data_IF_808899065525
#
_entry.id   IF_808899065525
#
_cell.length_a   1.000
_cell.length_b   1.000
_cell.length_c   1.000
_cell.angle_alpha   90.00
_cell.angle_beta   90.00
_cell.angle_gamma   90.00
#
_symmetry.space_group_name_H-M   'P 1'
#
loop_
_entity.id
_entity.type
_entity.pdbx_description
1 polymer ?
#
# COMPACT_ATOMS: atom_id res chain seq x y z
N UNK A 1 16.22 -11.90 -3.71
CA UNK A 1 16.06 -12.86 -2.47
C UNK A 1 14.69 -12.37 -1.78
N UNK A 2 13.71 -12.95 -1.20
CA UNK A 2 12.52 -12.06 -0.59
C UNK A 2 12.37 -11.90 0.73
N UNK A 3 12.29 -10.88 1.03
CA UNK A 3 12.32 -10.33 2.38
C UNK A 3 10.78 -9.86 2.91
N UNK A 4 10.39 -9.56 3.91
CA UNK A 4 9.27 -8.79 4.54
C UNK A 4 9.55 -7.71 4.88
N UNK A 5 8.99 -7.03 4.50
CA UNK A 5 8.21 -5.30 4.83
C UNK A 5 7.47 -5.19 5.69
N UNK A 6 7.46 -4.05 6.52
CA UNK A 6 5.95 -3.75 6.86
C UNK A 6 6.16 -1.98 6.38
N UNK A 7 4.90 -1.65 5.88
CA UNK A 7 4.86 -0.67 5.74
C UNK A 7 3.63 0.16 6.35
N UNK A 8 3.68 1.49 6.71
CA UNK A 8 2.59 2.48 6.77
C UNK A 8 2.55 3.36 5.88
N UNK A 9 0.99 2.90 5.02
CA UNK A 9 0.69 3.43 4.19
C UNK A 9 -0.24 4.34 4.05
N UNK A 10 -0.67 5.48 3.63
CA UNK A 10 -1.45 6.37 3.58
C UNK A 10 -1.75 6.30 2.23
N UNK A 11 -3.21 6.14 2.25
CA UNK A 11 -4.02 5.97 0.34
C UNK A 11 -5.24 7.33 0.73
N UNK A 12 -5.08 7.92 -0.80
CA UNK A 12 -6.23 8.80 -0.94
C UNK A 12 -7.27 8.08 -1.82
N UNK A 13 -8.46 7.80 -1.01
CA UNK A 13 -10.18 6.91 -1.72
C UNK A 13 -11.19 7.87 -2.11
N UNK A 14 -11.72 7.48 -3.20
CA UNK A 14 -13.01 8.69 -3.26
C UNK A 14 -14.05 8.11 -2.99
N UNK A 15 -14.01 6.75 -2.88
CA UNK A 15 -15.24 5.87 -2.23
C UNK A 15 -15.13 5.25 -1.12
N UNK A 16 -14.98 6.35 0.00
CA UNK A 16 -14.78 5.63 1.41
C UNK A 16 -15.99 4.67 2.21
N UNK A 17 -16.89 4.11 1.33
CA UNK A 17 -17.59 3.12 1.51
C UNK A 17 -17.20 1.75 1.01
N UNK A 18 -16.15 1.71 0.15
CA UNK A 18 -15.41 0.32 -0.34
C UNK A 18 -14.05 0.57 -0.33
N UNK A 19 -13.62 1.49 0.76
CA UNK A 19 -11.81 1.72 1.23
C UNK A 19 -11.40 0.35 1.04
N UNK A 20 -11.47 -0.77 1.08
CA UNK A 20 -10.94 -2.12 0.78
C UNK A 20 -10.49 -2.11 -0.34
N UNK A 21 -11.27 -2.14 -1.10
CA UNK A 21 -11.41 -2.76 -2.79
C UNK A 21 -10.59 -1.00 -3.81
N UNK A 22 -10.80 -0.20 -2.83
CA UNK A 22 -10.04 1.11 -3.46
C UNK A 22 -8.69 1.10 -3.12
N UNK A 23 -8.31 0.16 -1.75
CA UNK A 23 -6.77 0.30 -1.38
C UNK A 23 -6.14 -0.52 -2.10
N UNK A 24 -6.84 -2.16 -1.93
CA UNK A 24 -6.62 -3.15 -3.06
C UNK A 24 -6.13 -2.85 -4.63
N UNK A 25 -7.06 -1.82 -5.24
CA UNK A 25 -6.61 -1.46 -6.62
C UNK A 25 -5.44 -0.52 -6.66
N UNK A 26 -5.13 0.32 -5.95
CA UNK A 26 -3.78 0.85 -5.93
C UNK A 26 -2.74 0.20 -5.46
N UNK A 27 -2.54 -0.88 -4.77
CA UNK A 27 -1.41 -1.80 -4.40
C UNK A 27 -1.34 -2.73 -5.25
N UNK A 28 -2.45 -3.03 -6.28
CA UNK A 28 -2.33 -4.38 -6.89
C UNK A 28 -1.56 -3.55 -8.66
N UNK A 29 -2.06 -2.25 -8.76
CA UNK A 29 -1.41 -1.27 -9.70
C UNK A 29 0.09 -1.08 -9.65
N UNK A 30 0.37 -1.46 -8.03
CA UNK A 30 1.83 -0.74 -7.96
C UNK A 30 2.82 -1.97 -7.68
N UNK A 31 2.68 -3.41 -7.46
CA UNK A 31 3.22 -4.31 -7.04
C UNK A 31 3.72 -4.84 -8.55
N UNK A 32 4.98 -5.88 -8.22
CA UNK A 32 5.71 -6.27 -9.55
C UNK A 32 6.46 -4.87 -10.43
N UNK A 33 6.54 -3.32 -9.69
CA UNK A 33 7.34 -2.53 -9.69
C UNK A 33 8.80 -1.64 -8.88
N UNK A 34 9.53 -1.39 -9.24
CA UNK A 34 10.52 -1.03 -7.80
C UNK A 34 10.40 -0.11 -7.37
N UNK A 35 10.18 0.00 -5.78
CA UNK A 35 9.82 1.00 -5.03
C UNK A 35 11.04 1.05 -4.06
N UNK A 36 11.80 2.04 -3.69
CA UNK A 36 12.57 2.68 -3.58
C UNK A 36 12.42 2.59 -1.52
N UNK A 37 11.24 2.86 -1.59
CA UNK A 37 10.47 2.70 -0.27
C UNK A 37 10.46 1.65 0.29
N UNK A 38 10.26 0.42 -0.24
CA UNK A 38 10.24 -0.96 0.35
C UNK A 38 11.81 -1.85 -0.06
N UNK A 39 12.44 -0.90 -0.90
CA UNK A 39 13.98 -1.36 -1.12
C UNK A 39 13.71 -2.38 -1.89
N UNK A 40 12.99 -3.04 -2.87
CA UNK A 40 13.45 -3.70 -4.39
C UNK A 40 11.55 -3.67 -4.99
N UNK A 41 11.14 -4.93 -5.24
CA UNK A 41 9.82 -4.93 -6.23
C UNK A 41 9.42 -6.08 -4.93
N UNK A 42 7.70 -5.37 -4.82
CA UNK A 42 6.79 -5.57 -3.72
C UNK A 42 6.06 -6.80 -4.93
N UNK A 43 5.88 -8.29 -4.63
CA UNK A 43 5.41 -9.19 -5.27
C UNK A 43 3.99 -9.77 -4.73
N UNK A 44 3.62 -9.66 -3.58
CA UNK A 44 2.44 -9.59 -2.52
C UNK A 44 2.50 -8.77 -1.54
N UNK A 45 1.44 -8.57 -1.21
CA UNK A 45 1.23 -7.86 0.11
C UNK A 45 -0.06 -8.26 1.37
N UNK A 46 0.02 -7.96 2.45
CA UNK A 46 -0.79 -8.75 3.67
C UNK A 46 -1.71 -7.32 3.89
N UNK A 47 -2.56 -7.30 4.37
CA UNK A 47 -2.90 -5.68 4.70
C UNK A 47 -3.59 -6.46 6.17
N UNK A 48 -2.45 -5.69 7.02
CA UNK A 48 -3.12 -5.76 8.58
C UNK A 48 -4.33 -5.75 9.40
N UNK A 49 -3.94 -4.24 8.51
CA UNK A 49 -5.33 -2.98 9.34
C UNK A 49 -5.57 -2.17 8.53
N UNK A 50 -6.27 -2.23 8.43
CA UNK A 50 -7.39 -0.20 7.87
C UNK A 50 -7.49 0.64 9.12
N UNK A 51 -6.76 1.75 9.10
CA UNK A 51 -6.84 2.47 10.42
C UNK A 51 -8.06 3.34 9.70
N UNK A 52 -8.52 4.08 11.07
CA UNK A 52 -9.84 5.37 10.67
C UNK A 52 -9.45 6.41 9.53
N UNK A 53 -10.07 6.70 9.39
CA UNK A 53 -10.46 7.99 8.40
C UNK A 53 -9.50 9.03 8.86
N UNK A 54 -8.77 9.39 8.27
CA UNK A 54 -7.92 10.66 8.92
C UNK A 54 -8.59 11.99 8.66
N UNK A 55 -8.87 11.98 7.24
CA UNK A 55 -9.24 13.61 6.66
C UNK A 55 -10.07 13.18 5.32
N UNK A 56 -10.81 14.25 5.21
CA UNK A 56 -11.26 14.42 4.09
C UNK A 56 -10.54 15.77 3.14
N UNK A 57 -10.07 15.80 1.91
CA UNK A 57 -9.70 16.89 1.60
C UNK A 57 -10.54 17.98 0.67
N UNK A 58 -10.24 18.92 0.06
CA UNK A 58 -11.03 19.59 -0.20
C UNK A 58 -11.26 19.03 -2.13
N UNK A 59 -11.33 18.07 -2.33
CA UNK A 59 -11.64 17.07 -2.97
C UNK A 59 -12.83 15.92 -3.56
N UNK A 60 -12.54 16.04 -2.22
CA UNK A 60 -13.55 15.04 -1.50
C UNK A 60 -12.56 13.30 -1.54
N UNK A 61 -12.19 13.55 -1.43
CA UNK A 61 -10.78 12.37 -1.48
C UNK A 61 -10.76 11.92 0.24
N UNK A 62 -10.88 10.80 0.72
CA UNK A 62 -10.71 10.35 2.67
C UNK A 62 -9.08 9.59 1.93
N UNK A 63 -8.87 10.30 3.26
CA UNK A 63 -6.68 9.91 3.66
C UNK A 63 -7.54 8.80 4.47
N UNK A 64 -6.74 7.35 4.18
CA UNK A 64 -6.94 6.17 5.08
C UNK A 64 -5.21 6.17 5.15
N UNK A 65 -5.25 5.64 6.37
CA UNK A 65 -3.68 5.20 7.20
C UNK A 65 -4.15 3.70 6.85
N UNK A 66 -2.98 2.75 6.87
CA UNK A 66 -3.12 1.45 7.35
C UNK A 66 -1.37 0.90 7.40
N UNK A 67 -1.67 -0.17 7.76
CA UNK A 67 -0.41 -1.05 7.99
C UNK A 67 -0.34 -2.38 6.70
N UNK A 68 0.34 -2.24 6.09
CA UNK A 68 0.63 -3.41 4.82
C UNK A 68 1.96 -4.50 5.23
N UNK A 69 1.79 -5.28 5.05
CA UNK A 69 3.30 -6.07 5.18
C UNK A 69 2.96 -6.88 3.84
N UNK A 70 4.62 -6.56 3.23
CA UNK A 70 4.91 -6.62 1.54
C UNK A 70 6.03 -8.02 1.85
N UNK A 71 6.31 -8.60 0.85
CA UNK A 71 7.03 -9.59 0.31
C UNK A 71 7.56 -8.42 -0.87
N UNK A 72 9.10 -8.60 -0.54
CA UNK A 72 9.70 -7.95 -1.43
C UNK A 72 11.08 -8.64 -1.83
N UNK A 73 11.12 -8.93 -3.51
CA UNK A 73 12.14 -8.89 -3.74
C UNK A 73 13.40 -8.35 -3.93
N UNK A 74 14.60 -8.37 -3.34
CA UNK A 74 15.79 -7.51 -3.38
C UNK A 74 16.30 -8.00 -4.79
N UNK A 75 17.17 -6.80 -5.59
CA UNK A 75 17.54 -6.80 -6.84
C UNK A 75 19.01 -6.92 -6.77
N UNK A 76 19.45 -6.47 -5.45
CA UNK A 76 20.92 -6.29 -4.87
C UNK A 76 21.48 -7.76 -5.03
N UNK A 77 21.49 -8.95 -5.84
CA UNK A 77 21.88 -9.93 -6.14
C UNK A 77 22.36 -10.31 -7.83
N UNK A 78 23.10 -9.57 -8.37
CA UNK A 78 24.09 -9.37 -9.03
C UNK A 78 25.15 -8.74 -9.24
#
# INVERSE_FOLDING_TARGET
MYKKTLARCIFKVKKPWDVIREIENIICANLFKHNEQLGGIPVCYFLKAVGSLAKIDEECFAEVETNIEFIVEDENIN
#
